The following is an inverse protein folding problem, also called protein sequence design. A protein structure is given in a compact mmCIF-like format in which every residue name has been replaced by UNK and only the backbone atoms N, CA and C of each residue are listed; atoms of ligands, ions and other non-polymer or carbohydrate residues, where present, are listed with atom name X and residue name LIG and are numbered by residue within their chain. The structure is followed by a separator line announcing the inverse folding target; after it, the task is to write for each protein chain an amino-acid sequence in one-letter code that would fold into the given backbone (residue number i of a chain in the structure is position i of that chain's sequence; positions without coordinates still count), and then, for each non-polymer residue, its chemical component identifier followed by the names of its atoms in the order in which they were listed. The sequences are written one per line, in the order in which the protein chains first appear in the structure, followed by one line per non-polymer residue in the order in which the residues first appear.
data_IF_992027315114
#
_entry.id   IF_992027315114
#
_cell.length_a   1.000
_cell.length_b   1.000
_cell.length_c   1.000
_cell.angle_alpha   90.00
_cell.angle_beta   90.00
_cell.angle_gamma   90.00
#
_symmetry.space_group_name_H-M   'P 1'
#
loop_
_entity.id
_entity.type
_entity.pdbx_description
1 polymer ?
#
# COMPACT_ATOMS: atom_id res chain seq x y z
N UNK A 1 25.50 -50.20 1.79
CA UNK A 1 25.14 -49.03 3.20
C UNK A 1 24.68 -48.02 2.00
N UNK A 2 23.43 -47.54 1.44
CA UNK A 2 22.67 -47.47 0.61
C UNK A 2 23.10 -46.00 -0.63
N UNK A 3 22.74 -46.00 -2.08
CA UNK A 3 22.86 -44.91 -2.79
C UNK A 3 21.61 -44.23 -2.34
N UNK A 4 21.45 -43.03 -2.09
CA UNK A 4 20.64 -42.19 -1.57
C UNK A 4 20.18 -41.62 -2.81
N UNK A 5 18.71 -41.64 -2.66
CA UNK A 5 17.64 -41.59 -3.72
C UNK A 5 17.64 -40.25 -3.96
N UNK A 6 17.88 -39.86 -5.28
CA UNK A 6 17.75 -38.04 -5.64
C UNK A 6 16.12 -38.04 -6.02
N UNK A 7 14.82 -38.61 -5.59
CA UNK A 7 13.89 -38.81 -5.88
C UNK A 7 12.99 -37.93 -5.20
N UNK A 8 13.30 -36.83 -4.24
CA UNK A 8 12.84 -36.14 -2.87
C UNK A 8 12.93 -34.46 -3.42
N UNK A 9 13.63 -34.32 -4.58
CA UNK A 9 13.82 -32.72 -4.94
C UNK A 9 12.98 -32.79 -6.14
N UNK A 10 11.48 -32.80 -5.28
CA UNK A 10 10.84 -31.36 -5.98
C UNK A 10 11.72 -29.86 -6.68
N UNK A 11 10.79 -29.23 -7.54
CA UNK A 11 11.75 -28.40 -8.57
C UNK A 11 12.63 -27.32 -7.58
N UNK A 12 14.19 -27.08 -7.60
CA UNK A 12 15.03 -26.29 -6.99
C UNK A 12 13.88 -25.20 -7.28
N UNK A 13 13.61 -24.96 -5.54
CA UNK A 13 13.02 -23.54 -5.98
C UNK A 13 14.23 -22.74 -5.64
N UNK A 14 14.79 -22.04 -6.88
CA UNK A 14 15.43 -20.44 -7.05
C UNK A 14 14.96 -19.73 -6.46
N UNK A 15 14.88 -18.32 -6.28
CA UNK A 15 14.38 -17.21 -5.78
C UNK A 15 13.40 -16.44 -6.66
N UNK A 16 12.02 -17.30 -5.90
CA UNK A 16 11.40 -17.14 -6.40
C UNK A 16 10.92 -15.69 -5.84
N UNK A 17 10.69 -15.09 -7.40
CA UNK A 17 10.30 -13.25 -7.40
C UNK A 17 8.90 -13.87 -6.52
N UNK A 18 8.49 -13.31 -5.53
CA UNK A 18 7.15 -13.69 -4.61
C UNK A 18 6.04 -13.55 -6.09
N UNK A 19 5.31 -14.65 -5.55
CA UNK A 19 4.06 -14.36 -6.70
C UNK A 19 3.24 -12.95 -6.54
N UNK A 20 3.16 -12.67 -7.34
CA UNK A 20 2.33 -11.01 -7.78
C UNK A 20 0.98 -11.20 -7.25
N UNK A 21 1.05 -11.75 -6.19
CA UNK A 21 -0.33 -12.09 -5.52
C UNK A 21 -1.67 -11.62 -4.96
N UNK A 22 -1.16 -10.14 -4.38
CA UNK A 22 -1.28 -8.95 -3.84
C UNK A 22 -0.42 -7.84 -3.69
N UNK A 23 -0.89 -7.03 -4.39
CA UNK A 23 0.06 -5.61 -4.31
C UNK A 23 -0.15 -4.49 -3.11
N UNK A 24 0.35 -4.54 -2.24
CA UNK A 24 0.48 -3.93 -0.67
C UNK A 24 0.62 -2.24 -1.47
N UNK A 25 -0.47 -1.79 -1.30
CA UNK A 25 -0.30 0.09 -1.94
C UNK A 25 -0.14 0.91 -1.16
N UNK A 26 0.70 1.83 -1.33
CA UNK A 26 0.98 3.10 -0.24
C UNK A 26 0.39 4.09 -1.24
N UNK A 27 -0.33 4.97 -0.34
CA UNK A 27 -1.36 6.31 -1.67
C UNK A 27 -1.20 7.22 -0.93
N UNK A 28 0.12 8.02 -0.89
CA UNK A 28 0.42 9.60 -0.48
C UNK A 28 -0.49 10.12 -1.45
N UNK A 29 -1.93 11.13 -1.11
CA UNK A 29 -2.48 12.23 -1.05
C UNK A 29 -2.16 13.77 -1.02
N UNK A 30 -2.10 13.99 -1.70
CA UNK A 30 -1.46 15.84 -1.48
C UNK A 30 -2.96 16.22 -1.27
N UNK A 31 -2.76 17.18 -0.13
CA UNK A 31 -4.26 18.14 0.18
C UNK A 31 -4.21 19.47 -0.03
N UNK A 32 -5.45 20.46 -0.42
CA UNK A 32 -5.44 21.45 -1.03
C UNK A 32 -5.46 22.63 0.75
N UNK A 33 -5.32 23.98 0.43
CA UNK A 33 -5.64 24.94 1.63
C UNK A 33 -7.14 24.05 2.14
N UNK A 34 -8.31 23.66 1.73
CA UNK A 34 -9.75 23.75 2.20
C UNK A 34 -9.29 21.86 2.54
N UNK A 35 -8.22 21.47 2.60
CA UNK A 35 -7.82 20.10 3.05
C UNK A 35 -8.59 18.92 2.06
N UNK A 36 -8.90 19.40 1.16
CA UNK A 36 -9.25 18.41 0.00
C UNK A 36 -8.33 17.70 -0.84
N UNK A 37 -8.64 16.70 -1.39
CA UNK A 37 -7.40 15.83 -2.25
C UNK A 37 -7.37 16.86 -3.65
N UNK A 38 -6.22 17.30 -3.53
CA UNK A 38 -6.01 17.55 -5.13
C UNK A 38 -5.52 16.87 -6.30
N UNK A 39 -5.78 15.25 -6.23
CA UNK A 39 -5.85 14.44 -7.31
C UNK A 39 -6.83 13.59 -6.69
N UNK A 40 -7.81 13.36 -7.15
CA UNK A 40 -8.95 12.08 -6.38
C UNK A 40 -8.62 11.19 -7.68
N UNK A 41 -8.16 11.10 -8.79
CA UNK A 41 -8.36 10.12 -9.87
C UNK A 41 -7.18 9.15 -9.00
N UNK A 42 -5.89 9.56 -7.92
CA UNK A 42 -5.29 8.74 -7.34
C UNK A 42 -6.06 7.74 -6.49
N UNK A 43 -6.87 7.75 -5.89
CA UNK A 43 -7.54 6.57 -5.39
C UNK A 43 -8.69 5.60 -6.22
N UNK A 44 -9.43 6.37 -7.33
CA UNK A 44 -9.54 5.25 -8.26
C UNK A 44 -8.46 4.62 -9.15
N UNK A 45 -7.35 5.00 -9.46
CA UNK A 45 -6.48 4.55 -9.61
C UNK A 45 -5.78 3.41 -9.13
N UNK A 46 -5.52 3.32 -7.46
CA UNK A 46 -5.36 2.66 -6.46
C UNK A 46 -6.32 1.41 -6.31
N UNK A 47 -7.91 1.56 -6.10
CA UNK A 47 -8.34 0.85 -6.39
C UNK A 47 -8.69 -0.10 -7.44
N UNK A 48 -8.43 0.62 -8.75
CA UNK A 48 -8.06 -0.35 -10.15
C UNK A 48 -7.11 -1.24 -9.89
N UNK A 49 -5.72 -0.82 -9.54
CA UNK A 49 -4.42 -2.02 -9.47
C UNK A 49 -4.56 -2.99 -8.31
N UNK A 50 -5.40 -2.70 -7.53
CA UNK A 50 -5.91 -3.46 -6.36
C UNK A 50 -6.57 -4.54 -6.30
N UNK A 51 -7.38 -4.28 -7.38
CA UNK A 51 -8.79 -5.12 -7.78
C UNK A 51 -9.71 -5.27 -6.91
N UNK A 52 -9.85 -4.49 -5.50
CA UNK A 52 -10.54 -5.17 -4.75
C UNK A 52 -9.94 -5.90 -3.83
N UNK A 53 -8.44 -6.45 -4.24
CA UNK A 53 -7.81 -8.01 -2.83
C UNK A 53 -6.27 -6.98 -2.70
N UNK A 54 -5.65 -6.77 -1.21
CA UNK A 54 -4.69 -6.43 -1.12
C UNK A 54 -4.90 -5.56 0.20
N UNK A 55 -3.78 -4.68 0.61
CA UNK A 55 -4.27 -3.84 1.47
C UNK A 55 -3.43 -2.62 0.85
N UNK A 56 -4.47 -1.90 1.26
CA UNK A 56 -4.32 -0.19 0.32
C UNK A 56 -4.08 0.50 1.59
N UNK A 57 -2.80 1.39 2.12
CA UNK A 57 -3.13 2.34 3.02
C UNK A 57 -2.86 3.90 1.93
N UNK A 58 -3.88 4.82 2.62
CA UNK A 58 -3.53 6.11 1.90
C UNK A 58 -3.52 7.47 3.50
N UNK A 59 -2.43 8.27 2.88
CA UNK A 59 -1.90 9.18 4.24
C UNK A 59 -1.56 10.35 3.29
N UNK A 60 -1.53 11.38 3.66
CA UNK A 60 -1.55 12.95 3.38
C UNK A 60 -0.54 13.25 4.48
N UNK A 61 -0.04 14.44 4.09
CA UNK A 61 0.78 15.13 4.90
C UNK A 61 0.38 16.28 5.21
N UNK A 62 0.20 17.38 6.31
CA UNK A 62 -0.67 18.39 6.35
C UNK A 62 0.67 19.64 6.99
N UNK A 63 0.79 20.28 6.57
CA UNK A 63 1.98 20.93 7.55
C UNK A 63 1.30 21.77 8.54
N UNK A 64 2.06 22.17 9.66
CA UNK A 64 1.54 22.49 11.05
C UNK A 64 2.82 22.41 11.64
N UNK A 65 2.29 22.62 13.09
CA UNK A 65 3.15 22.57 14.51
C UNK A 65 1.42 21.27 15.21
N UNK A 66 2.37 20.61 15.86
CA UNK A 66 1.31 19.64 16.57
C UNK A 66 1.70 20.67 18.28
N UNK A 67 1.01 20.96 19.13
CA UNK A 67 -0.80 20.14 18.92
C UNK A 67 -1.64 21.08 18.44
N UNK A 68 -1.68 22.90 18.01
CA UNK A 68 -1.90 23.41 17.42
C UNK A 68 -2.85 23.42 16.20
N UNK A 69 -2.46 22.46 15.27
CA UNK A 69 -3.24 21.97 13.69
C UNK A 69 -3.49 20.69 14.06
N UNK A 70 -3.37 19.69 15.16
CA UNK A 70 -3.93 19.18 15.39
C UNK A 70 -5.72 18.52 14.97
N UNK A 71 -6.25 19.94 15.34
CA UNK A 71 -7.66 20.16 14.62
C UNK A 71 -8.10 19.72 13.48
N UNK A 72 -7.00 20.17 12.20
CA UNK A 72 -7.07 20.52 11.31
C UNK A 72 -6.61 19.01 10.56
N UNK A 73 -5.65 18.52 11.16
CA UNK A 73 -5.20 16.74 11.06
C UNK A 73 -6.85 15.84 10.94
N UNK A 74 -7.92 15.99 11.90
CA UNK A 74 -8.97 15.48 12.18
C UNK A 74 -10.20 15.88 11.56
N UNK A 75 -10.04 17.25 11.11
CA UNK A 75 -10.97 17.50 10.26
C UNK A 75 -10.77 17.02 8.56
N UNK A 76 -9.43 17.00 8.32
CA UNK A 76 -8.90 16.09 7.04
C UNK A 76 -9.07 14.80 7.10
N UNK A 77 -9.53 13.81 8.16
CA UNK A 77 -10.08 12.26 8.27
C UNK A 77 -10.98 11.98 7.73
N UNK A 78 -12.13 13.38 8.06
CA UNK A 78 -13.47 13.03 7.86
C UNK A 78 -13.79 13.28 6.42
N UNK A 79 -13.12 13.05 5.24
CA UNK A 79 -13.58 13.67 3.91
C UNK A 79 -13.92 12.11 3.03
#
# INVERSE_FOLDING_TARGET
VPRGSWAAMGPTMGPRLPALGRPQLLVLLKLDEELRATQPQLLALAAQLQAGKGLTIVGSVIPGDLPQDQPRAHAAEQV
#
